data_IF_764013915153
#
_entry.id   IF_764013915153
#
_cell.length_a   1.000
_cell.length_b   1.000
_cell.length_c   1.000
_cell.angle_alpha   90.00
_cell.angle_beta   90.00
_cell.angle_gamma   90.00
#
_symmetry.space_group_name_H-M   'P 1'
#
loop_
_entity.id
_entity.type
_entity.pdbx_description
1 polymer ?
#
# COMPACT_ATOMS: atom_id res chain seq x y z
N UNK A 1 28.35 -10.09 4.15
CA UNK A 1 27.61 -10.07 3.09
C UNK A 1 26.43 -9.77 3.02
N UNK A 2 26.09 -8.25 2.14
CA UNK A 2 24.67 -7.36 2.26
C UNK A 2 23.80 -8.93 1.18
N UNK A 3 22.77 -9.12 1.68
CA UNK A 3 21.12 -10.00 1.22
C UNK A 3 21.69 -9.07 0.63
N UNK A 4 21.26 -9.78 -0.89
CA UNK A 4 20.20 -9.42 -1.98
C UNK A 4 19.16 -8.73 -1.77
N UNK A 5 18.54 -7.68 -1.88
CA UNK A 5 17.72 -6.79 -2.33
C UNK A 5 17.06 -7.45 -3.30
N UNK A 6 16.38 -8.71 -2.36
CA UNK A 6 15.46 -9.50 -3.89
C UNK A 6 13.90 -9.71 -3.61
N UNK A 7 13.35 -8.53 -4.14
CA UNK A 7 11.75 -8.43 -4.82
C UNK A 7 11.37 -9.40 -5.73
N UNK A 8 11.83 -10.54 -6.04
CA UNK A 8 11.54 -11.99 -6.58
C UNK A 8 11.60 -13.17 -5.30
N UNK A 9 11.68 -12.49 -4.29
CA UNK A 9 10.70 -13.37 -2.61
C UNK A 9 9.86 -12.80 -2.17
N UNK A 10 8.29 -13.22 -2.20
CA UNK A 10 7.55 -13.10 -1.73
C UNK A 10 7.42 -13.92 -0.79
N UNK A 11 7.12 -12.73 0.91
CA UNK A 11 7.04 -13.25 1.99
C UNK A 11 5.42 -13.60 2.25
N UNK A 12 5.29 -14.66 3.47
CA UNK A 12 4.27 -14.14 4.48
C UNK A 12 4.41 -13.26 5.25
N UNK A 13 3.98 -12.32 5.73
CA UNK A 13 4.56 -11.22 7.01
C UNK A 13 2.97 -11.94 7.65
N UNK A 14 3.28 -12.32 9.35
CA UNK A 14 2.43 -12.85 9.98
C UNK A 14 1.59 -11.32 11.08
N UNK A 15 1.30 -10.77 11.01
CA UNK A 15 0.59 -9.38 11.75
C UNK A 15 -0.45 -10.06 13.12
N UNK A 16 -0.65 -9.26 14.22
CA UNK A 16 -1.53 -9.51 15.35
C UNK A 16 -3.22 -9.29 14.18
N UNK A 17 -3.63 -8.86 13.58
CA UNK A 17 -4.70 -8.65 13.10
C UNK A 17 -4.98 -9.05 11.19
N UNK A 18 -3.90 -9.02 10.75
CA UNK A 18 -3.12 -9.07 9.71
C UNK A 18 -2.53 -10.40 9.01
N UNK A 19 -2.76 -10.67 7.80
CA UNK A 19 -1.65 -11.41 7.47
C UNK A 19 -1.78 -11.23 5.65
N UNK A 20 0.18 -10.37 5.94
CA UNK A 20 0.65 -10.01 4.14
C UNK A 20 0.96 -10.82 3.59
N UNK A 21 0.65 -11.58 2.83
CA UNK A 21 1.30 -12.93 1.87
C UNK A 21 0.54 -12.72 0.23
N UNK A 22 1.12 -13.42 -0.60
CA UNK A 22 1.49 -13.28 -2.05
C UNK A 22 -0.15 -13.62 -2.41
N UNK A 23 -0.59 -13.53 -3.47
CA UNK A 23 -1.82 -13.20 -3.92
C UNK A 23 -2.19 -14.75 -4.59
N UNK A 24 -3.37 -15.12 -4.19
CA UNK A 24 -4.07 -16.23 -4.71
C UNK A 24 -5.14 -16.31 -5.47
N UNK A 25 -5.22 -17.23 -6.11
CA UNK A 25 -6.24 -16.78 -7.47
C UNK A 25 -7.84 -16.69 -6.66
N UNK A 26 -8.17 -17.55 -5.51
CA UNK A 26 -9.22 -17.37 -4.45
C UNK A 26 -9.35 -16.27 -4.15
N UNK A 27 -8.56 -14.87 -4.15
CA UNK A 27 -8.15 -13.72 -3.56
C UNK A 27 -9.31 -13.08 -4.40
N UNK A 28 -9.32 -12.84 -5.98
CA UNK A 28 -9.91 -12.24 -6.76
C UNK A 28 -11.16 -11.61 -6.90
N UNK A 29 -12.60 -12.43 -6.80
CA UNK A 29 -13.31 -12.04 -6.40
C UNK A 29 -13.44 -10.77 -5.31
N UNK A 30 -12.78 -11.16 -4.01
CA UNK A 30 -12.88 -10.14 -3.25
C UNK A 30 -12.34 -8.68 -3.29
N UNK A 31 -10.98 -8.78 -3.86
CA UNK A 31 -10.29 -7.82 -4.85
C UNK A 31 -11.27 -7.26 -5.79
N UNK A 32 -12.03 -7.87 -6.91
CA UNK A 32 -12.79 -7.37 -7.78
C UNK A 32 -13.60 -6.63 -7.34
N UNK A 33 -14.31 -6.61 -5.99
CA UNK A 33 -15.55 -6.11 -5.68
C UNK A 33 -15.46 -5.08 -5.01
N UNK A 34 -14.12 -4.76 -4.18
CA UNK A 34 -13.35 -3.59 -3.24
C UNK A 34 -13.19 -2.68 -4.27
N UNK A 35 -12.12 -3.02 -5.39
CA UNK A 35 -11.77 -2.29 -6.53
C UNK A 35 -12.91 -2.01 -7.19
N UNK A 36 -14.43 -1.84 -7.12
CA UNK A 36 -15.54 -1.67 -7.81
C UNK A 36 -15.92 -0.54 -6.42
N UNK A 37 -15.54 -0.64 -5.27
CA UNK A 37 -15.98 0.26 -4.38
C UNK A 37 -16.11 1.67 -4.96
N UNK A 38 -17.07 2.82 -5.72
CA UNK A 38 -16.77 3.97 -5.73
C UNK A 38 -16.13 5.06 -4.70
N UNK A 39 -16.00 5.25 -2.92
CA UNK A 39 -14.99 5.77 -2.31
C UNK A 39 -14.21 5.30 -2.93
N UNK A 40 -13.64 3.90 -2.80
CA UNK A 40 -11.77 3.52 -2.98
C UNK A 40 -11.05 4.22 -4.36
N UNK A 41 -12.63 3.97 -5.18
CA UNK A 41 -11.57 4.55 -6.53
C UNK A 41 -11.58 5.96 -6.31
N UNK A 42 -12.15 6.59 -5.98
CA UNK A 42 -12.10 8.14 -5.54
C UNK A 42 -10.93 8.32 -4.81
N UNK A 43 -10.68 7.60 -3.67
CA UNK A 43 -9.17 8.48 -2.82
C UNK A 43 -8.36 7.48 -2.96
N UNK A 44 -7.93 6.47 -4.20
CA UNK A 44 -6.87 6.75 -4.89
C UNK A 44 -6.66 6.56 -6.16
N UNK A 45 -7.84 8.09 -6.46
CA UNK A 45 -7.37 8.67 -7.69
C UNK A 45 -7.46 8.30 -9.09
N UNK A 46 -8.19 7.27 -9.37
CA UNK A 46 -8.34 6.08 -9.96
C UNK A 46 -9.82 6.88 -11.23
N UNK A 47 -9.83 7.60 -10.81
CA UNK A 47 -11.10 8.18 -11.29
C UNK A 47 -11.34 9.50 -11.25
N UNK A 48 -11.72 10.60 -12.49
CA UNK A 48 -11.73 11.92 -12.48
C UNK A 48 -13.48 12.60 -12.29
N UNK A 49 -14.01 11.43 -11.84
CA UNK A 49 -15.08 12.09 -11.51
C UNK A 49 -16.65 10.71 -10.81
N UNK A 50 -17.79 11.31 -10.67
CA UNK A 50 -18.44 10.70 -9.75
C UNK A 50 -19.01 9.46 -10.94
N UNK A 51 -19.38 10.12 -11.60
CA UNK A 51 -20.03 8.96 -12.76
C UNK A 51 -19.31 7.91 -13.22
N UNK A 52 -17.80 8.23 -13.27
CA UNK A 52 -16.60 6.96 -13.47
C UNK A 52 -16.16 5.82 -12.25
N UNK A 53 -16.81 6.46 -11.19
CA UNK A 53 -17.00 5.89 -9.69
C UNK A 53 -17.81 5.31 -9.83
N UNK A 54 -18.62 5.16 -10.21
CA UNK A 54 -19.92 3.91 -10.04
C UNK A 54 -19.84 3.45 -11.47
N UNK A 55 -19.18 3.42 -12.33
CA UNK A 55 -19.48 2.50 -13.48
C UNK A 55 -18.80 1.02 -13.38
N UNK A 56 -19.23 0.32 -14.00
CA UNK A 56 -19.33 -1.28 -14.16
C UNK A 56 -17.82 -1.40 -14.99
N UNK A 57 -17.33 -2.42 -14.50
CA UNK A 57 -16.62 -2.67 -14.98
C UNK A 57 -17.30 -3.46 -16.60
N UNK A 58 -16.37 -3.33 -17.35
CA UNK A 58 -16.60 -4.52 -18.58
C UNK A 58 -15.66 -5.71 -18.66
N UNK A 59 -15.98 -7.18 -18.96
CA UNK A 59 -15.42 -8.15 -19.43
C UNK A 59 -13.79 -8.02 -19.63
N UNK A 60 -13.76 -7.41 -20.28
CA UNK A 60 -12.16 -7.06 -20.94
C UNK A 60 -11.29 -6.37 -19.85
N UNK A 61 -11.85 -5.30 -18.63
CA UNK A 61 -11.63 -4.83 -17.75
C UNK A 61 -11.50 -5.93 -16.56
N UNK A 62 -12.00 -6.75 -16.41
CA UNK A 62 -12.17 -7.77 -15.47
C UNK A 62 -11.28 -8.93 -15.82
N UNK A 63 -11.00 -9.14 -16.80
CA UNK A 63 -9.57 -10.09 -17.49
C UNK A 63 -8.41 -9.63 -17.20
N UNK A 64 -8.46 -8.13 -17.62
CA UNK A 64 -6.97 -7.61 -17.57
C UNK A 64 -6.46 -7.58 -15.64
N UNK A 65 -7.66 -7.09 -14.66
CA UNK A 65 -7.69 -7.32 -13.77
C UNK A 65 -6.82 -8.77 -13.04
N UNK A 66 -7.37 -9.37 -13.73
CA UNK A 66 -7.08 -11.40 -13.22
C UNK A 66 -5.50 -11.51 -14.05
N UNK A 67 -5.13 -10.76 -15.26
CA UNK A 67 -3.98 -10.92 -15.54
C UNK A 67 -3.04 -10.32 -15.30
N UNK A 68 -3.66 -9.04 -14.77
CA UNK A 68 -2.64 -8.53 -13.58
C UNK A 68 -2.32 -9.17 -12.48
N UNK A 69 -3.20 -9.50 -11.58
CA UNK A 69 -2.73 -10.11 -10.37
C UNK A 69 -2.02 -11.17 -10.41
N UNK A 70 -2.53 -11.91 -11.68
CA UNK A 70 -1.90 -13.38 -12.07
C UNK A 70 -0.27 -13.45 -12.46
N UNK A 71 0.10 -11.98 -12.30
CA UNK A 71 1.35 -12.04 -12.67
C UNK A 71 2.30 -11.17 -11.86
N UNK A 72 1.88 -10.42 -10.74
CA UNK A 72 2.46 -9.94 -9.67
C UNK A 72 3.48 -10.65 -9.46
N UNK A 73 2.95 -11.96 -8.66
CA UNK A 73 4.18 -12.84 -8.08
C UNK A 73 5.73 -13.11 -8.80
N UNK A 74 5.63 -12.94 -9.85
CA UNK A 74 6.50 -13.21 -10.93
C UNK A 74 7.60 -12.09 -11.52
N UNK A 75 6.91 -10.59 -10.89
CA UNK A 75 7.99 -9.56 -10.90
C UNK A 75 9.29 -9.22 -9.45
N UNK A 76 10.24 -9.21 -10.15
CA UNK A 76 10.99 -9.08 -9.55
C UNK A 76 11.93 -7.59 -8.69
N UNK A 77 10.94 -6.81 -9.55
CA UNK A 77 11.36 -5.43 -9.22
C UNK A 77 10.21 -4.72 -8.30
N UNK A 78 9.54 -5.24 -7.57
CA UNK A 78 8.27 -5.21 -6.97
C UNK A 78 7.47 -6.41 -6.54
N UNK A 79 7.33 -5.40 -5.21
CA UNK A 79 5.93 -6.26 -3.68
C UNK A 79 5.19 -5.77 -3.66
N UNK A 80 3.99 -6.81 -4.36
CA UNK A 80 2.30 -6.85 -3.99
C UNK A 80 1.88 -8.28 -3.46
N UNK A 81 1.65 -7.36 -2.21
CA UNK A 81 0.95 -8.87 -1.18
C UNK A 81 -0.44 -8.48 -0.74
N UNK A 82 -1.23 -9.55 -1.06
CA UNK A 82 -2.50 -9.70 -0.38
C UNK A 82 -2.20 -9.09 1.08
N UNK A 83 -3.57 -8.10 1.54
CA UNK A 83 -3.92 -7.90 2.81
C UNK A 83 -5.00 -9.16 3.18
N UNK A 84 -4.86 -9.91 4.52
CA UNK A 84 -5.40 -10.74 4.58
C UNK A 84 -6.06 -10.55 6.02
N UNK A 85 -7.38 -10.07 6.15
CA UNK A 85 -8.09 -10.22 7.76
C UNK A 85 -7.64 -11.42 8.59
N UNK A 86 -6.82 -11.63 9.35
CA UNK A 86 -6.60 -13.02 10.30
C UNK A 86 -8.22 -13.53 11.15
N UNK A 87 -8.27 -12.67 11.23
CA UNK A 87 -10.14 -13.29 12.05
C UNK A 87 -10.91 -14.02 11.20
N UNK A 88 -11.32 -13.11 9.82
CA UNK A 88 -11.80 -14.25 8.84
C UNK A 88 -11.43 -14.75 7.64
N UNK A 89 -10.51 -14.86 7.63
CA UNK A 89 -9.22 -15.36 6.96
C UNK A 89 -9.68 -14.95 5.34
N UNK A 90 -10.06 -13.53 4.63
CA UNK A 90 -10.38 -13.08 3.98
C UNK A 90 -9.74 -12.50 3.31
N UNK A 91 -9.31 -11.68 1.65
CA UNK A 91 -8.41 -10.84 1.03
C UNK A 91 -9.22 -9.60 1.30
N UNK A 92 -8.63 -8.41 2.25
CA UNK A 92 -9.50 -6.88 2.43
C UNK A 92 -9.14 -6.41 1.38
N UNK A 93 -7.63 -6.78 1.03
CA UNK A 93 -6.76 -5.28 0.24
C UNK A 93 -5.63 -5.69 -0.29
N UNK A 94 -4.36 -4.80 -0.63
CA UNK A 94 -3.11 -5.30 -0.82
C UNK A 94 -2.39 -4.25 -0.15
N UNK A 95 -0.71 -4.38 -0.25
CA UNK A 95 0.16 -3.96 0.31
C UNK A 95 1.07 -3.99 -0.99
N UNK A 96 1.54 -3.13 -1.33
CA UNK A 96 2.72 -2.58 -2.97
C UNK A 96 3.81 -1.86 -2.07
N UNK A 97 5.06 -2.43 -2.40
CA UNK A 97 6.26 -1.78 -2.68
C UNK A 97 6.69 -2.11 -4.37
N UNK A 98 6.53 -0.83 -4.85
CA UNK A 98 7.05 -0.55 -6.28
C UNK A 98 8.04 0.22 -6.81
N UNK A 99 8.24 0.75 -7.68
CA UNK A 99 9.25 1.43 -8.29
C UNK A 99 10.28 1.49 -7.63
N UNK A 100 10.77 0.29 -7.64
CA UNK A 100 12.54 0.21 -7.04
C UNK A 100 13.64 0.61 -7.77
N UNK A 101 13.82 1.91 -7.19
CA UNK A 101 15.60 2.43 -7.67
C UNK A 101 16.71 1.87 -6.51
N UNK A 102 17.58 0.81 -7.16
CA UNK A 102 18.68 0.42 -6.62
C UNK A 102 20.08 1.20 -6.02
N UNK A 103 20.03 2.14 -6.94
CA UNK A 103 20.59 2.90 -6.74
C UNK A 103 20.74 4.13 -5.91
N UNK A 104 19.87 4.14 -5.23
CA UNK A 104 19.33 5.04 -3.95
C UNK A 104 18.20 4.57 -2.67
N UNK A 105 18.65 2.92 -3.15
CA UNK A 105 17.66 2.11 -2.19
C UNK A 105 16.57 2.27 -1.79
N UNK A 106 15.50 2.66 -2.66
CA UNK A 106 14.09 3.73 -2.59
C UNK A 106 13.42 2.62 -3.01
N UNK A 107 11.73 3.01 -2.46
CA UNK A 107 10.75 2.27 -3.02
C UNK A 107 9.63 3.34 -2.81
N UNK A 108 8.41 3.39 -3.80
CA UNK A 108 6.67 3.74 -3.45
C UNK A 108 6.68 2.54 -2.77
N UNK A 109 5.26 3.26 -2.09
CA UNK A 109 4.59 2.32 -1.16
C UNK A 109 2.95 2.86 -1.20
N UNK A 110 2.39 2.10 -1.99
CA UNK A 110 1.16 1.91 -1.78
C UNK A 110 0.07 1.03 -0.92
N UNK A 111 -1.44 1.44 -0.27
CA UNK A 111 -1.93 0.17 0.01
C UNK A 111 -3.19 0.85 -0.14
N UNK A 112 -3.76 -0.29 -0.69
CA UNK A 112 -5.58 -0.32 -0.95
C UNK A 112 -5.95 -0.88 0.25
N UNK A 113 -7.25 -0.83 1.03
CA UNK A 113 -8.11 -1.48 2.20
C UNK A 113 -9.81 -0.95 1.67
N UNK A 114 -9.87 -2.18 1.56
CA UNK A 114 -11.58 -2.27 1.12
C UNK A 114 -12.26 -1.93 1.62
N UNK A 115 -13.80 -1.70 1.47
CA UNK A 115 -15.03 -1.72 2.66
C UNK A 115 -15.06 -2.38 3.77
N UNK A 116 -14.65 -4.14 3.40
CA UNK A 116 -14.76 -4.85 4.84
C UNK A 116 -13.29 -4.54 5.77
N UNK A 117 -11.89 -4.14 4.90
CA UNK A 117 -11.07 -3.89 6.16
C UNK A 117 -11.09 -2.47 6.68
N UNK A 118 -12.13 -1.78 6.45
CA UNK A 118 -11.65 -0.36 6.83
C UNK A 118 -12.22 0.18 8.27
N UNK A 119 -11.76 0.77 8.78
CA UNK A 119 -11.29 1.46 10.19
C UNK A 119 -11.50 0.25 11.68
N UNK A 120 -10.72 -0.77 11.22
CA UNK A 120 -10.02 -1.96 11.87
C UNK A 120 -8.74 -1.90 12.50
N UNK A 121 -8.04 -0.69 11.78
CA UNK A 121 -6.59 -0.89 12.30
C UNK A 121 -5.95 -1.30 10.99
N UNK A 122 -6.37 -2.45 10.40
CA UNK A 122 -5.75 -3.79 9.51
C UNK A 122 -4.87 -2.71 8.31
N UNK A 123 -5.19 -1.69 7.91
CA UNK A 123 -3.96 -0.64 7.25
C UNK A 123 -2.76 -0.03 7.70
N UNK A 124 -3.09 0.23 8.67
CA UNK A 124 -1.88 1.01 9.43
C UNK A 124 -1.17 -0.37 9.52
N UNK A 125 -1.55 -1.56 10.64
CA UNK A 125 -0.58 -2.73 10.77
C UNK A 125 0.22 -3.46 9.61
N UNK A 126 -0.76 -3.30 8.34
CA UNK A 126 -0.45 -3.92 6.94
C UNK A 126 0.90 -2.95 6.55
N UNK A 127 0.83 -1.66 6.69
CA UNK A 127 1.73 -0.64 6.15
C UNK A 127 2.90 -0.99 6.95
N UNK A 128 2.93 -1.15 8.33
CA UNK A 128 4.39 -1.35 9.64
C UNK A 128 4.67 -2.53 8.78
N UNK A 129 3.82 -3.88 8.76
CA UNK A 129 4.39 -4.93 7.95
C UNK A 129 5.66 -4.92 7.23
N UNK A 130 4.93 -4.51 5.75
CA UNK A 130 5.84 -4.77 4.68
C UNK A 130 6.46 -3.21 4.99
N UNK A 131 6.45 -1.99 5.29
CA UNK A 131 7.33 -1.44 5.45
C UNK A 131 8.78 -1.75 6.14
N UNK A 132 8.58 -2.47 7.05
CA UNK A 132 9.57 -3.29 8.26
C UNK A 132 10.21 -3.97 7.62
N UNK A 133 9.07 -4.87 6.46
CA UNK A 133 10.21 -5.93 5.88
C UNK A 133 11.72 -5.22 4.96
N UNK A 134 10.55 -4.13 4.20
CA UNK A 134 11.65 -3.11 3.19
C UNK A 134 12.73 -2.61 3.49
N UNK A 135 12.84 -2.26 4.79
CA UNK A 135 13.50 -1.97 5.91
C UNK A 135 14.64 -3.01 6.50
N UNK A 136 14.65 -4.25 7.01
CA UNK A 136 15.17 -5.14 7.50
C UNK A 136 15.29 -6.10 6.32
N UNK A 137 14.89 -6.49 5.34
CA UNK A 137 15.12 -7.34 4.50
C UNK A 137 15.31 -7.22 3.00
N UNK A 138 15.06 -6.26 2.73
CA UNK A 138 15.40 -5.33 1.08
C UNK A 138 16.32 -4.76 1.27
N UNK A 139 16.71 -4.30 2.62
CA UNK A 139 17.90 -3.24 3.03
C UNK A 139 17.23 -1.33 1.95
N UNK A 140 16.33 -1.64 2.14
CA UNK A 140 16.02 -0.19 1.75
C UNK A 140 16.32 1.10 3.00
N UNK A 141 16.47 2.86 2.06
CA UNK A 141 16.90 3.22 2.71
C UNK A 141 16.04 4.41 3.05
N UNK A 142 15.06 4.49 2.03
CA UNK A 142 14.02 5.45 2.17
C UNK A 142 12.51 4.21 1.41
N UNK A 143 11.37 4.65 1.77
CA UNK A 143 10.26 4.95 1.35
C UNK A 143 9.26 5.76 1.57
N UNK A 144 8.39 5.99 0.38
CA UNK A 144 7.67 6.91 -0.01
C UNK A 144 6.21 6.73 -0.52
N UNK A 145 5.63 7.83 0.06
CA UNK A 145 4.28 7.53 -0.84
C UNK A 145 3.60 8.76 -1.71
N UNK A 146 2.61 8.78 -1.81
CA UNK A 146 1.53 10.29 -1.93
C UNK A 146 -0.41 9.90 -1.51
N UNK A 147 -0.44 10.98 -1.05
CA UNK A 147 -2.27 10.96 -0.41
C UNK A 147 -2.56 11.82 -0.49
N UNK A 148 -3.57 12.04 -1.39
CA UNK A 148 -4.64 13.13 -2.08
C UNK A 148 -5.40 13.85 -0.48
N UNK A 149 -5.47 15.23 -0.69
CA UNK A 149 -5.83 15.95 0.07
C UNK A 149 -7.40 15.54 1.07
N UNK A 150 -7.94 15.15 -0.18
CA UNK A 150 -9.93 14.48 0.10
C UNK A 150 -9.36 13.17 1.17
N UNK A 151 -8.01 12.64 1.33
CA UNK A 151 -8.21 11.20 1.82
C UNK A 151 -7.54 11.42 3.34
N UNK A 152 -7.67 12.39 4.74
CA UNK A 152 -7.19 12.29 5.55
C UNK A 152 -6.87 11.25 6.44
N UNK A 153 -7.74 10.36 6.29
CA UNK A 153 -7.46 8.76 6.90
C UNK A 153 -6.41 8.18 6.79
N UNK A 154 -6.27 8.24 5.14
CA UNK A 154 -5.19 7.67 5.20
C UNK A 154 -3.90 8.20 5.20
N UNK A 155 -4.12 9.28 5.13
CA UNK A 155 -3.00 10.21 5.57
C UNK A 155 -2.18 9.85 7.41
N UNK A 156 -3.86 9.76 7.86
CA UNK A 156 -3.14 9.41 9.80
C UNK A 156 -2.95 8.23 9.55
N UNK A 157 -3.37 7.06 9.19
CA UNK A 157 -2.62 5.90 9.03
C UNK A 157 -1.43 5.85 8.94
N UNK A 158 -0.89 6.32 7.46
CA UNK A 158 0.57 7.02 7.52
C UNK A 158 1.70 7.37 8.04
N UNK A 159 1.25 8.64 8.81
CA UNK A 159 1.50 9.26 10.41
C UNK A 159 1.65 7.96 11.17
N UNK A 160 0.82 7.32 11.34
CA UNK A 160 0.63 6.48 12.93
C UNK A 160 1.90 5.39 12.23
N UNK A 161 2.41 5.24 11.06
CA UNK A 161 3.32 4.67 10.72
C UNK A 161 4.32 4.47 10.69
N UNK A 162 4.59 6.18 10.73
CA UNK A 162 5.95 6.30 11.06
C UNK A 162 6.23 7.40 9.94
N UNK A 163 5.51 7.31 9.39
CA UNK A 163 5.72 8.84 7.48
C UNK A 163 5.31 9.85 8.50
N UNK A 164 6.36 10.74 7.25
CA UNK A 164 6.58 12.01 7.59
C UNK A 164 6.16 13.18 6.54
N UNK A 165 5.24 13.76 6.51
CA UNK A 165 5.25 15.08 5.43
C UNK A 165 6.64 15.62 4.94
N UNK A 166 6.58 15.72 3.56
CA UNK A 166 8.13 16.22 3.14
C UNK A 166 7.50 17.61 2.10
N UNK A 167 6.41 17.10 1.80
CA UNK A 167 5.67 18.62 0.81
C UNK A 167 4.30 18.52 -0.17
N UNK A 168 4.11 19.60 -0.97
CA UNK A 168 2.59 19.41 -1.37
C UNK A 168 2.47 19.34 -2.58
N UNK A 169 2.45 18.60 -3.60
CA UNK A 169 2.18 18.43 -5.06
C UNK A 169 1.24 19.18 -5.17
N UNK A 170 1.04 20.32 -5.92
CA UNK A 170 -0.24 21.19 -6.18
C UNK A 170 -1.06 20.81 -7.33
N UNK A 171 -2.35 21.10 -7.37
CA UNK A 171 -3.45 20.58 -7.93
C UNK A 171 -2.50 19.07 -8.97
N UNK A 172 -2.52 18.48 -8.36
CA UNK A 172 -2.17 16.63 -8.53
C UNK A 172 -2.81 15.95 -9.58
N UNK A 173 -3.78 16.48 -8.74
CA UNK A 173 -5.20 15.34 -9.55
C UNK A 173 -6.49 16.36 -9.83
N UNK A 174 -6.92 16.47 -10.99
CA UNK A 174 -8.38 16.81 -11.34
C UNK A 174 -10.00 15.80 -11.22
N UNK A 175 -10.69 16.07 -10.06
CA UNK A 175 -11.84 15.53 -9.47
C UNK A 175 -12.96 16.14 -9.54
N UNK A 176 -14.27 15.82 -10.33
CA UNK A 176 -15.10 16.63 -10.71
C UNK A 176 -14.85 18.33 -10.95
N UNK A 177 -13.95 18.62 -12.09
CA UNK A 177 -13.69 19.87 -12.30
C UNK A 177 -12.46 20.36 -11.52
N UNK A 178 -12.35 19.96 -10.45
CA UNK A 178 -11.36 20.91 -9.37
C UNK A 178 -10.16 19.71 -9.24
N UNK A 179 -9.25 21.11 -8.80
CA UNK A 179 -7.65 20.72 -8.55
C UNK A 179 -7.68 19.86 -7.03
N UNK A 180 -7.27 19.31 -7.12
CA UNK A 180 -6.39 18.30 -5.55
C UNK A 180 -5.14 18.33 -5.67
N UNK A 181 -4.67 18.59 -4.44
CA UNK A 181 -3.55 18.31 -4.05
C UNK A 181 -3.20 17.32 -3.61
N UNK A 182 -1.64 16.87 -3.41
CA UNK A 182 -1.23 15.56 -3.11
C UNK A 182 -0.19 15.80 -2.13
N UNK A 183 -0.21 15.21 -0.78
CA UNK A 183 1.32 15.28 -0.02
C UNK A 183 2.07 14.08 -0.44
N UNK A 184 3.54 14.42 -0.51
CA UNK A 184 4.40 13.70 -0.19
C UNK A 184 4.95 13.14 1.04
N UNK A 185 5.05 11.92 1.37
CA UNK A 185 5.14 11.40 2.74
C UNK A 185 6.64 10.55 2.35
N UNK A 186 7.20 10.60 3.42
CA UNK A 186 8.19 9.41 3.87
C UNK A 186 8.93 8.69 5.01
N UNK A 187 9.52 7.85 5.25
CA UNK A 187 10.34 7.04 6.05
C UNK A 187 11.25 6.85 5.93
N UNK A 188 12.12 6.80 6.71
CA UNK A 188 13.70 7.11 5.98
C UNK A 188 14.19 5.64 7.33
N UNK A 189 14.96 4.27 7.26
CA UNK A 189 15.41 3.35 7.18
C UNK A 189 16.07 3.88 8.86
N UNK A 190 16.35 4.97 8.99
CA UNK A 190 17.04 5.57 10.27
C UNK A 190 16.09 6.21 11.62
N UNK A 191 15.12 6.17 11.05
CA UNK A 191 13.83 6.78 11.70
C UNK A 191 13.26 5.69 12.21
N UNK A 192 12.96 4.36 11.27
CA UNK A 192 12.23 3.51 11.51
C UNK A 192 13.40 2.22 12.63
N UNK A 193 14.69 2.63 12.63
CA UNK A 193 15.44 1.73 13.45
C UNK A 193 15.20 2.66 14.83
N UNK A 194 14.92 3.83 14.68
CA UNK A 194 14.87 4.51 16.26
C UNK A 194 13.98 3.86 16.95
N UNK A 195 12.65 4.06 15.98
CA UNK A 195 11.04 3.70 16.63
C UNK A 195 11.17 1.96 16.92
N UNK A 196 11.77 1.32 16.50
CA UNK A 196 11.73 0.08 16.34
C UNK A 196 12.98 -0.15 18.62
N UNK A 197 13.48 0.51 19.04
CA UNK A 197 14.00 0.46 19.98
C UNK A 197 13.50 1.12 21.15
N UNK A 198 13.24 0.02 21.98
CA UNK A 198 12.27 0.17 23.02
C UNK A 198 13.42 1.84 23.94
N UNK A 199 12.45 2.09 24.29
CA UNK A 199 13.35 3.66 25.14
C UNK A 199 14.63 2.88 26.23
N UNK A 200 15.86 3.32 26.00
CA UNK A 200 16.67 2.74 27.16
C UNK A 200 16.26 3.58 28.27
N UNK A 201 16.01 2.83 29.23
CA UNK A 201 15.80 3.70 30.89
C UNK A 201 16.97 4.05 30.96
N UNK A 202 16.80 5.34 30.87
CA UNK A 202 17.77 6.49 31.20
C UNK A 202 17.95 6.41 33.07
N UNK A 203 18.46 5.18 33.50
CA UNK A 203 19.17 5.00 34.99
C UNK A 203 19.77 6.36 35.17
#
# INVERSE_FOLDING_TARGET
MRQSQDFAVKPTLVGERVVLRPFRESDLPAMSAALLDPEARVLTGSVHDAAQARAPRSPDEDKLLADWYGTRGDQADRLDLAVTDKAAGECVGEAVLNDWDPGNQSCNFRIFIGPRGRDRGLGTEATRLIVGYGFEHLGLHRISLEVYAFNPRARRAYEKAGFRAEGVLRESLRYNGEWVDATVMSVLASEWAREARPAKDSG
#
